data_IF_551326827766
#
_entry.id   IF_551326827766
#
_cell.length_a   1.000
_cell.length_b   1.000
_cell.length_c   1.000
_cell.angle_alpha   90.00
_cell.angle_beta   90.00
_cell.angle_gamma   90.00
#
_symmetry.space_group_name_H-M   'P 1'
#
loop_
_entity.id
_entity.type
_entity.pdbx_description
1 polymer ?
#
# COMPACT_ATOMS: atom_id res chain seq x y z
N UNK A 1 5.98 2.98 11.31
CA UNK A 1 5.72 3.41 9.72
C UNK A 1 4.28 2.97 10.14
N UNK A 2 3.28 2.90 8.86
CA UNK A 2 2.24 2.09 8.70
C UNK A 2 1.80 2.39 7.54
N UNK A 3 1.08 1.27 7.02
CA UNK A 3 0.62 1.08 6.08
C UNK A 3 -1.10 1.38 5.81
N UNK A 4 -1.42 2.33 4.84
CA UNK A 4 -2.97 2.04 4.47
C UNK A 4 -3.19 2.34 3.24
N UNK A 5 -4.36 1.31 3.52
CA UNK A 5 -4.76 0.81 2.09
C UNK A 5 -6.28 0.92 1.68
N UNK A 6 -6.68 1.36 0.63
CA UNK A 6 -7.67 1.84 -0.04
C UNK A 6 -8.57 1.04 -1.04
N UNK A 7 -9.55 0.54 -1.02
CA UNK A 7 -10.70 0.44 -1.90
C UNK A 7 -10.93 1.68 -2.59
N UNK A 8 -10.52 1.36 -4.03
CA UNK A 8 -11.09 2.89 -5.01
C UNK A 8 -13.00 2.66 -5.26
N UNK A 9 -13.68 3.54 -5.62
CA UNK A 9 -14.68 3.51 -5.52
C UNK A 9 -14.93 2.95 -6.68
N UNK A 10 -15.88 2.42 -7.49
CA UNK A 10 -16.12 1.02 -8.32
C UNK A 10 -16.09 2.02 -9.57
N UNK A 11 -16.58 3.15 -9.71
CA UNK A 11 -16.39 4.14 -10.63
C UNK A 11 -14.97 3.98 -11.31
N UNK A 12 -14.11 4.12 -10.39
CA UNK A 12 -12.59 4.22 -10.77
C UNK A 12 -12.03 2.69 -11.02
N UNK A 13 -12.58 1.95 -10.63
CA UNK A 13 -12.19 0.40 -10.74
C UNK A 13 -12.60 -0.25 -12.03
N UNK A 14 -13.97 -0.08 -12.86
CA UNK A 14 -13.97 0.00 -14.11
C UNK A 14 -13.31 0.39 -15.22
N UNK A 15 -12.21 1.41 -14.78
CA UNK A 15 -11.49 1.38 -15.75
C UNK A 15 -10.03 1.20 -16.18
N UNK A 16 -10.01 0.03 -15.16
CA UNK A 16 -8.57 -0.65 -14.87
C UNK A 16 -8.88 -2.13 -14.26
N UNK A 17 -9.68 -2.65 -14.74
CA UNK A 17 -9.97 -3.96 -14.33
C UNK A 17 -8.97 -5.07 -15.23
N UNK A 18 -8.19 -4.74 -15.29
CA UNK A 18 -7.11 -6.25 -16.32
C UNK A 18 -6.00 -7.81 -15.49
N UNK A 19 -6.87 -8.47 -15.38
CA UNK A 19 -6.62 -9.86 -15.06
C UNK A 19 -7.02 -10.52 -14.79
N UNK A 20 -6.90 -11.98 -14.63
CA UNK A 20 -7.51 -13.56 -13.61
C UNK A 20 -8.16 -12.80 -12.58
N UNK A 21 -7.82 -11.75 -11.75
CA UNK A 21 -7.67 -11.44 -10.27
C UNK A 21 -9.04 -10.45 -9.86
N UNK A 22 -9.50 -9.97 -10.92
CA UNK A 22 -10.33 -8.42 -10.85
C UNK A 22 -9.43 -7.55 -10.32
N UNK A 23 -8.52 -6.96 -9.90
CA UNK A 23 -7.57 -6.60 -9.24
C UNK A 23 -7.37 -4.95 -10.02
N UNK A 24 -7.20 -3.88 -9.19
CA UNK A 24 -7.33 -2.67 -9.56
C UNK A 24 -5.81 -2.37 -10.52
N UNK A 25 -5.59 -2.12 -11.84
CA UNK A 25 -4.30 -1.82 -12.57
C UNK A 25 -4.15 -0.30 -12.43
N UNK A 26 -2.99 -0.21 -11.04
CA UNK A 26 -2.86 1.06 -11.14
C UNK A 26 -1.72 1.19 -12.38
N UNK A 27 -0.94 0.24 -12.63
CA UNK A 27 -0.25 1.06 -13.93
C UNK A 27 -1.00 1.61 -15.31
N UNK A 28 -2.40 1.36 -15.94
CA UNK A 28 -3.46 1.45 -16.32
C UNK A 28 -3.58 2.02 -15.97
N UNK A 29 -4.39 2.72 -14.98
CA UNK A 29 -5.59 3.77 -14.59
C UNK A 29 -4.25 5.31 -14.52
N UNK A 30 -3.03 5.08 -14.21
CA UNK A 30 -1.77 5.96 -14.38
C UNK A 30 -1.35 6.29 -15.93
N UNK A 31 -1.83 5.42 -17.12
CA UNK A 31 -1.44 5.53 -18.12
C UNK A 31 -1.50 6.83 -18.81
N UNK A 32 -0.37 7.40 -19.27
CA UNK A 32 -0.07 8.63 -20.07
C UNK A 32 0.99 8.36 -20.92
N UNK A 33 0.49 9.38 -21.95
CA UNK A 33 1.48 9.11 -23.02
C UNK A 33 2.32 10.86 -23.03
N UNK A 34 2.66 11.17 -24.45
CA UNK A 34 3.74 12.33 -24.47
C UNK A 34 4.85 12.79 -23.39
N UNK A 35 5.81 14.09 -23.52
CA UNK A 35 6.72 13.87 -22.71
C UNK A 35 6.60 15.74 -21.88
N UNK A 36 7.50 15.87 -20.79
CA UNK A 36 7.35 17.13 -20.48
C UNK A 36 6.12 17.78 -20.21
N UNK A 37 5.80 19.10 -20.97
CA UNK A 37 4.45 19.96 -20.43
C UNK A 37 3.34 19.27 -21.83
N UNK A 38 3.99 17.87 -22.77
CA UNK A 38 3.24 17.81 -23.24
C UNK A 38 1.95 16.82 -22.92
N UNK A 39 2.95 16.03 -21.83
CA UNK A 39 2.45 14.98 -21.10
C UNK A 39 0.75 15.03 -20.56
N UNK A 40 0.55 14.14 -20.77
CA UNK A 40 -0.90 13.69 -20.33
C UNK A 40 -1.45 12.39 -19.61
N UNK A 41 -2.31 12.15 -19.13
CA UNK A 41 -2.72 11.19 -18.74
C UNK A 41 -4.28 10.62 -20.03
N UNK A 42 -4.21 9.38 -20.22
CA UNK A 42 -4.98 8.47 -21.03
C UNK A 42 -6.25 8.94 -19.98
N UNK A 43 -6.83 8.15 -19.05
CA UNK A 43 -7.65 8.92 -17.94
C UNK A 43 -7.48 10.19 -16.90
N UNK A 44 -7.12 11.26 -17.97
CA UNK A 44 -7.21 11.98 -16.78
C UNK A 44 -8.14 12.62 -15.95
N UNK A 45 -9.63 12.40 -16.97
CA UNK A 45 -10.87 12.73 -15.56
C UNK A 45 -11.14 11.31 -14.22
N UNK A 46 -10.73 10.49 -14.42
CA UNK A 46 -10.71 9.65 -13.45
C UNK A 46 -9.64 9.44 -12.89
N UNK A 47 -8.15 10.19 -12.78
CA UNK A 47 -7.05 10.84 -12.31
C UNK A 47 -7.35 11.87 -11.40
N UNK A 48 -7.91 12.95 -12.20
CA UNK A 48 -8.51 13.91 -11.54
C UNK A 48 -9.62 13.61 -10.19
N UNK A 49 -10.50 12.99 -10.44
CA UNK A 49 -11.46 12.08 -9.58
C UNK A 49 -10.41 11.81 -8.64
N UNK A 50 -9.76 10.84 -8.60
CA UNK A 50 -8.89 10.45 -7.59
C UNK A 50 -8.18 11.36 -7.09
N UNK A 51 -7.63 12.75 -7.18
CA UNK A 51 -7.25 13.74 -6.31
C UNK A 51 -8.26 14.38 -5.54
N UNK A 52 -9.63 14.37 -6.23
CA UNK A 52 -10.40 14.63 -5.48
C UNK A 52 -10.84 13.51 -4.33
N UNK A 53 -10.72 12.05 -4.64
CA UNK A 53 -10.94 10.89 -3.08
C UNK A 53 -9.84 11.68 -2.31
N UNK A 54 -8.59 11.36 -3.05
CA UNK A 54 -7.70 11.33 -1.65
C UNK A 54 -7.82 12.79 -0.88
N UNK A 55 -8.47 14.16 -1.33
CA UNK A 55 -8.68 15.29 -0.72
C UNK A 55 -10.26 14.84 0.28
N UNK A 56 -10.57 14.38 -0.11
CA UNK A 56 -12.16 13.53 0.41
C UNK A 56 -13.25 15.07 0.06
N UNK A 57 -12.57 15.20 -0.95
CA UNK A 57 -13.90 16.23 -1.72
C UNK A 57 -14.68 15.61 -2.88
N UNK A 58 -14.39 14.03 -2.81
CA UNK A 58 -15.38 12.72 -3.66
C UNK A 58 -16.85 13.07 -2.99
N UNK A 59 -17.98 13.62 -4.25
CA UNK A 59 -19.27 14.16 -3.91
C UNK A 59 -20.30 12.26 -3.69
N UNK A 60 -19.83 11.51 -4.34
CA UNK A 60 -20.93 10.46 -4.34
C UNK A 60 -21.08 9.46 -2.63
N UNK A 61 -19.85 9.95 -2.02
CA UNK A 61 -19.68 9.32 -0.55
C UNK A 61 -20.58 9.94 0.25
N UNK A 62 -20.42 11.24 0.14
CA UNK A 62 -20.22 12.37 1.03
C UNK A 62 -22.14 11.91 1.98
N UNK A 63 -22.90 11.96 1.03
CA UNK A 63 -24.17 11.13 1.53
C UNK A 63 -24.16 10.05 2.23
N UNK A 64 -23.50 8.82 1.95
CA UNK A 64 -23.15 7.37 2.83
C UNK A 64 -22.19 7.60 4.17
N UNK A 65 -21.39 8.99 4.03
CA UNK A 65 -20.45 9.14 5.60
C UNK A 65 -21.29 10.05 6.27
N UNK A 66 -22.39 10.41 6.26
CA UNK A 66 -23.39 10.96 6.97
C UNK A 66 -24.31 10.08 7.55
N UNK A 67 -24.27 8.72 7.03
CA UNK A 67 -24.99 7.81 7.37
C UNK A 67 -24.01 6.51 8.53
N UNK A 68 -22.72 6.64 8.48
CA UNK A 68 -21.97 6.21 9.25
C UNK A 68 -21.08 6.87 10.29
N UNK A 69 -21.33 8.53 10.39
CA UNK A 69 -20.76 9.33 11.27
C UNK A 69 -19.39 9.41 11.17
N UNK A 70 -18.61 8.73 10.38
CA UNK A 70 -17.25 8.84 10.54
C UNK A 70 -16.42 9.03 9.02
N UNK A 71 -16.02 10.04 8.71
CA UNK A 71 -15.11 10.38 7.51
C UNK A 71 -13.52 9.11 7.51
N UNK A 72 -13.30 8.87 6.54
CA UNK A 72 -12.61 7.43 6.24
C UNK A 72 -11.11 8.55 6.55
N UNK A 73 -9.86 8.13 7.29
CA UNK A 73 -8.52 9.20 6.49
C UNK A 73 -7.92 8.87 5.76
N UNK A 74 -8.47 9.78 4.55
CA UNK A 74 -7.85 10.01 3.19
C UNK A 74 -6.67 11.04 4.08
N UNK A 75 -5.67 10.49 2.47
CA UNK A 75 -4.18 11.63 3.06
C UNK A 75 -4.11 12.74 3.13
N UNK A 76 -5.12 13.65 2.23
CA UNK A 76 -5.34 14.74 2.17
C UNK A 76 -6.22 15.70 2.50
N UNK A 77 -6.72 14.80 3.45
CA UNK A 77 -8.28 15.28 3.95
C UNK A 77 -8.61 15.27 5.43
N UNK A 78 -7.46 14.27 5.92
CA UNK A 78 -7.69 13.86 7.19
C UNK A 78 -6.46 15.16 8.52
N UNK A 79 -6.94 15.34 8.97
CA UNK A 79 -6.50 16.13 10.33
C UNK A 79 -5.07 15.59 10.80
N UNK A 80 -5.14 14.61 10.99
CA UNK A 80 -3.85 13.49 11.50
C UNK A 80 -2.99 13.35 10.58
N UNK A 81 -3.21 13.51 8.89
CA UNK A 81 -2.46 12.94 8.35
C UNK A 81 -1.64 14.26 7.68
N UNK A 82 -2.26 15.29 7.63
CA UNK A 82 -1.62 16.51 6.49
C UNK A 82 -0.37 16.58 7.20
N UNK A 83 -0.21 16.64 8.52
CA UNK A 83 1.28 16.81 9.15
C UNK A 83 2.59 16.22 8.37
N UNK A 84 2.15 14.80 8.22
CA UNK A 84 3.25 13.97 7.63
C UNK A 84 2.90 14.26 6.03
N UNK A 85 2.62 14.80 5.56
CA UNK A 85 2.04 15.47 3.95
C UNK A 85 2.14 16.18 3.34
N UNK A 86 3.13 17.08 4.20
CA UNK A 86 3.72 18.26 4.08
C UNK A 86 5.19 18.04 2.85
N UNK A 87 5.80 16.76 2.90
CA UNK A 87 6.59 16.41 2.12
C UNK A 87 6.08 15.28 2.19
N UNK A 88 5.89 14.14 0.98
CA UNK A 88 6.06 13.39 0.15
C UNK A 88 6.48 13.06 -0.96
N UNK A 89 6.41 11.44 -1.08
CA UNK A 89 6.96 10.90 -2.16
C UNK A 89 5.65 9.96 -3.11
N UNK A 90 5.28 10.27 -4.58
CA UNK A 90 4.38 10.05 -5.23
C UNK A 90 5.63 8.47 -6.15
N UNK A 91 5.01 7.57 -6.24
CA UNK A 91 5.50 6.55 -7.03
C UNK A 91 4.64 6.32 -8.11
N UNK A 92 4.93 6.81 -9.02
CA UNK A 92 4.44 6.69 -10.56
C UNK A 92 5.06 5.38 -11.17
N UNK A 93 3.92 4.85 -12.56
CA UNK A 93 4.35 3.72 -13.56
C UNK A 93 5.77 3.93 -14.45
N UNK A 94 5.52 5.50 -14.87
CA UNK A 94 6.78 5.96 -15.44
C UNK A 94 6.98 7.10 -16.03
N UNK A 95 8.08 7.75 -16.75
CA UNK A 95 7.98 8.86 -16.52
C UNK A 95 7.42 9.97 -17.55
N UNK A 96 5.95 9.44 -18.26
CA UNK A 96 5.55 10.14 -18.82
C UNK A 96 4.00 10.78 -17.50
N UNK A 97 3.70 9.44 -17.03
CA UNK A 97 3.09 9.79 -16.03
C UNK A 97 3.50 10.92 -15.00
N UNK A 98 4.56 10.84 -14.52
CA UNK A 98 5.31 11.92 -13.75
C UNK A 98 5.04 13.21 -13.79
N UNK A 99 5.30 13.13 -15.67
CA UNK A 99 5.06 14.56 -16.56
C UNK A 99 3.63 14.67 -16.15
N UNK A 100 2.79 13.88 -16.68
CA UNK A 100 1.29 14.09 -16.63
C UNK A 100 1.08 14.27 -15.27
N UNK A 101 0.89 13.73 -14.04
CA UNK A 101 0.82 14.28 -12.70
C UNK A 101 0.92 15.68 -12.56
N UNK A 102 2.44 15.86 -13.00
CA UNK A 102 2.72 17.49 -12.61
C UNK A 102 2.40 18.58 -13.51
N UNK A 103 1.42 18.33 -14.70
CA UNK A 103 1.03 19.29 -15.65
C UNK A 103 -0.65 19.12 -14.86
N UNK A 104 -0.98 17.97 -14.27
CA UNK A 104 -3.00 17.57 -13.94
C UNK A 104 -2.59 18.63 -12.68
N UNK A 105 -1.43 18.47 -11.60
CA UNK A 105 -1.23 19.30 -10.29
C UNK A 105 -0.82 20.54 -10.77
N UNK A 106 -0.52 21.04 -11.48
CA UNK A 106 -0.47 22.64 -11.98
C UNK A 106 -1.74 23.28 -12.79
N UNK A 107 -2.99 22.30 -12.88
CA UNK A 107 -3.92 23.20 -13.71
C UNK A 107 -4.39 24.37 -12.83
N UNK A 108 -5.42 24.88 -13.56
CA UNK A 108 -5.98 26.25 -12.95
C UNK A 108 -6.91 25.68 -11.78
N UNK A 109 -8.01 24.59 -11.93
CA UNK A 109 -8.98 24.21 -10.92
C UNK A 109 -8.21 23.40 -9.91
N UNK A 110 -6.96 23.17 -10.09
CA UNK A 110 -6.31 22.46 -9.18
C UNK A 110 -5.57 23.31 -7.91
N UNK A 111 -6.12 24.17 -7.49
CA UNK A 111 -5.76 25.07 -6.42
C UNK A 111 -5.22 24.87 -5.51
N UNK A 112 -5.67 23.66 -4.66
CA UNK A 112 -5.19 23.09 -3.29
C UNK A 112 -3.41 22.56 -3.51
N UNK A 113 -3.40 22.24 -4.88
CA UNK A 113 -1.84 21.22 -5.15
C UNK A 113 -1.22 22.60 -5.61
N UNK A 114 -1.26 24.10 -5.63
CA UNK A 114 -0.78 25.16 -6.00
C UNK A 114 0.44 25.38 -4.82
N UNK A 115 0.12 25.27 -3.46
CA UNK A 115 0.54 25.20 -2.02
C UNK A 115 1.68 24.24 -2.24
N UNK A 116 1.63 23.08 -2.79
CA UNK A 116 2.73 22.19 -2.78
C UNK A 116 3.79 22.57 -3.95
N UNK A 117 5.25 22.68 -3.97
CA UNK A 117 6.03 22.64 -5.15
C UNK A 117 6.32 21.50 -5.72
N UNK A 118 6.14 21.09 -6.72
CA UNK A 118 5.47 19.57 -7.41
C UNK A 118 7.11 19.45 -7.99
N UNK A 119 7.93 18.31 -7.61
CA UNK A 119 9.15 18.32 -8.43
C UNK A 119 9.14 16.44 -9.05
N UNK A 120 9.23 16.71 -9.95
CA UNK A 120 9.10 15.56 -10.97
C UNK A 120 10.58 14.66 -11.34
N UNK A 121 10.84 14.09 -10.48
CA UNK A 121 12.07 13.24 -10.10
C UNK A 121 12.07 12.19 -11.42
N UNK A 122 12.01 12.51 -12.80
CA UNK A 122 11.92 11.79 -13.44
C UNK A 122 12.75 11.46 -14.85
N UNK A 123 13.15 10.94 -16.00
CA UNK A 123 13.38 10.97 -17.19
C UNK A 123 14.66 11.31 -16.95
N UNK A 124 15.80 12.35 -18.25
CA UNK A 124 17.05 12.58 -18.36
C UNK A 124 17.04 13.94 -17.94
N UNK A 125 16.00 14.62 -18.41
CA UNK A 125 16.10 16.49 -17.20
C UNK A 125 16.14 16.85 -15.97
N UNK A 126 15.61 15.24 -15.23
CA UNK A 126 15.44 15.45 -13.90
C UNK A 126 17.13 15.19 -12.97
N UNK A 127 17.94 15.04 -13.80
CA UNK A 127 19.52 14.59 -13.36
C UNK A 127 19.73 13.21 -13.38
N UNK A 128 20.67 12.83 -13.49
CA UNK A 128 21.21 10.96 -13.19
C UNK A 128 21.41 10.76 -11.85
N UNK A 129 20.88 9.43 -11.09
CA UNK A 129 21.41 8.94 -10.34
C UNK A 129 21.53 10.14 -8.81
N UNK A 130 22.51 10.67 -8.27
CA UNK A 130 22.45 11.74 -7.18
C UNK A 130 22.29 13.14 -7.62
N UNK A 131 21.80 13.20 -8.90
CA UNK A 131 21.84 14.98 -9.09
C UNK A 131 20.22 15.22 -9.43
N UNK A 132 19.68 13.58 -9.12
CA UNK A 132 18.09 14.46 -9.27
C UNK A 132 17.35 14.65 -7.64
N UNK A 133 18.59 14.67 -6.89
CA UNK A 133 18.25 14.79 -5.28
C UNK A 133 18.41 16.33 -4.94
N UNK A 134 19.37 17.36 -5.81
CA UNK A 134 18.94 18.62 -5.31
C UNK A 134 18.11 19.59 -5.76
N UNK A 135 17.73 19.34 -6.65
CA UNK A 135 15.83 19.74 -7.15
C UNK A 135 14.84 19.56 -5.98
N UNK A 136 14.85 18.56 -5.52
CA UNK A 136 14.10 17.74 -4.24
C UNK A 136 14.58 18.42 -2.76
N UNK A 137 15.54 18.87 -2.39
CA UNK A 137 16.26 19.12 -1.49
C UNK A 137 15.72 20.82 -1.13
N UNK A 138 16.03 21.39 -2.40
CA UNK A 138 15.45 22.90 -2.49
C UNK A 138 14.24 22.89 -2.21
N UNK A 139 13.49 22.32 -2.65
CA UNK A 139 12.01 22.40 -2.85
C UNK A 139 11.47 22.33 -1.41
N UNK A 140 12.39 21.29 -0.59
CA UNK A 140 12.03 20.98 1.41
C UNK A 140 12.52 22.05 2.07
N UNK A 141 13.73 22.77 1.80
CA UNK A 141 14.47 23.77 2.12
C UNK A 141 14.66 23.52 3.94
N UNK A 142 14.06 23.83 4.51
CA UNK A 142 14.04 23.36 6.60
C UNK A 142 12.76 22.09 6.45
N UNK A 143 12.02 21.99 5.67
CA UNK A 143 10.99 21.06 5.54
C UNK A 143 10.32 21.92 6.84
N UNK A 144 10.27 22.95 7.27
CA UNK A 144 9.03 23.63 8.65
C UNK A 144 8.16 24.12 7.66
N UNK A 145 8.72 25.09 6.62
CA UNK A 145 7.15 26.11 6.08
C UNK A 145 7.51 25.81 4.81
N UNK A 146 7.34 24.90 4.18
CA UNK A 146 7.11 24.51 2.89
C UNK A 146 7.02 23.62 2.39
N UNK A 147 6.07 23.12 1.09
CA UNK A 147 5.17 21.89 1.08
C UNK A 147 5.91 21.17 -0.35
N UNK A 148 5.90 19.70 -0.36
CA UNK A 148 6.72 19.28 -1.73
C UNK A 148 6.03 18.36 -2.09
N UNK A 149 5.97 17.89 -3.38
CA UNK A 149 5.78 16.57 -4.00
C UNK A 149 6.59 16.26 -4.77
N UNK A 150 6.98 14.91 -4.32
CA UNK A 150 8.20 14.51 -6.02
C UNK A 150 7.97 13.51 -6.61
N UNK A 151 7.24 13.28 -7.35
CA UNK A 151 6.57 12.81 -8.41
C UNK A 151 8.53 11.53 -9.11
N UNK A 152 8.28 10.32 -8.73
CA UNK A 152 9.59 9.07 -9.17
C UNK A 152 8.62 7.89 -9.99
N UNK A 153 9.16 7.77 -10.78
CA UNK A 153 9.01 6.55 -11.34
C UNK A 153 10.36 5.41 -11.24
N UNK A 154 10.95 5.24 -10.51
CA UNK A 154 12.11 4.73 -9.91
C UNK A 154 13.58 5.41 -9.67
N UNK A 155 13.46 6.86 -9.41
CA UNK A 155 14.84 7.31 -9.30
C UNK A 155 14.48 7.86 -7.82
N UNK A 156 15.30 8.08 -6.86
CA UNK A 156 15.47 8.26 -5.76
C UNK A 156 14.90 7.26 -5.10
N UNK A 157 14.53 6.13 -5.47
CA UNK A 157 14.42 4.89 -4.59
C UNK A 157 15.92 3.75 -4.15
N UNK A 158 17.02 4.31 -4.74
CA UNK A 158 17.97 3.89 -3.64
C UNK A 158 18.94 4.82 -3.72
N UNK A 159 19.91 4.36 -3.06
CA UNK A 159 21.20 5.34 -2.37
C UNK A 159 21.14 6.99 -2.05
N UNK A 160 19.94 7.09 -1.43
CA UNK A 160 19.44 8.63 -1.00
C UNK A 160 18.77 8.40 -0.20
N UNK A 161 18.91 9.68 1.13
CA UNK A 161 17.83 9.79 2.24
C UNK A 161 17.66 11.10 2.41
N UNK A 162 16.31 11.38 2.14
CA UNK A 162 15.38 12.16 2.42
C UNK A 162 14.43 12.01 3.83
N UNK A 163 15.03 12.82 4.73
CA UNK A 163 14.72 12.38 6.23
C UNK A 163 13.30 13.48 6.57
N UNK A 164 12.56 14.65 5.46
CA UNK A 164 11.65 15.23 5.56
C UNK A 164 10.31 14.55 4.79
N UNK A 165 10.59 13.32 3.92
CA UNK A 165 9.39 12.43 3.42
C UNK A 165 9.13 11.89 4.47
N UNK A 166 7.89 11.90 4.82
CA UNK A 166 7.00 11.36 5.96
C UNK A 166 6.18 10.54 4.96
N UNK A 167 5.69 10.30 4.40
CA UNK A 167 4.51 9.89 3.22
C UNK A 167 5.31 9.56 1.81
N UNK A 168 4.64 8.53 1.68
CA UNK A 168 4.86 7.38 0.25
C UNK A 168 3.46 7.29 -0.37
N UNK A 169 3.07 7.56 -1.57
CA UNK A 169 1.65 7.05 -2.36
C UNK A 169 2.55 6.15 -3.35
N UNK A 170 1.71 4.61 -3.46
CA UNK A 170 2.17 3.88 -4.42
C UNK A 170 1.41 3.37 -5.41
N UNK A 171 1.34 4.52 -6.36
CA UNK A 171 0.63 4.58 -7.12
C UNK A 171 1.34 3.47 -9.03
N UNK A 172 1.43 2.65 -8.27
CA UNK A 172 2.24 1.85 -9.88
C UNK A 172 2.08 0.55 -9.19
N UNK A 173 1.76 -0.77 -10.54
CA UNK A 173 1.93 -1.99 -9.71
C UNK A 173 3.55 -2.30 -9.95
N UNK A 174 4.10 -3.01 -8.68
CA UNK A 174 5.31 -3.55 -8.81
C UNK A 174 4.89 -4.75 -8.63
N UNK A 175 6.20 -5.39 -9.28
CA UNK A 175 5.89 -6.95 -9.54
C UNK A 175 7.06 -7.75 -8.01
N UNK A 176 7.91 -6.86 -7.78
CA UNK A 176 8.92 -7.35 -6.80
C UNK A 176 8.59 -6.96 -5.50
N UNK A 177 8.23 -7.96 -4.22
CA UNK A 177 8.15 -7.25 -2.80
C UNK A 177 9.59 -6.23 -2.71
N UNK A 178 10.44 -6.85 -3.01
CA UNK A 178 11.47 -5.62 -2.31
C UNK A 178 11.70 -4.69 -3.21
N UNK A 179 11.20 -4.42 -4.23
CA UNK A 179 11.04 -2.86 -5.22
C UNK A 179 10.17 -2.18 -4.42
N UNK A 180 9.05 -2.85 -3.75
CA UNK A 180 7.42 -2.06 -3.04
C UNK A 180 8.92 -1.78 -1.68
N UNK A 181 8.97 -2.50 -0.76
CA UNK A 181 9.74 -2.61 0.42
C UNK A 181 10.69 -1.35 0.34
N UNK A 182 11.30 -1.72 -0.82
CA UNK A 182 12.59 -0.88 -1.09
C UNK A 182 12.29 1.08 -1.11
N UNK A 183 10.92 1.34 -1.73
CA UNK A 183 10.67 2.35 -2.14
C UNK A 183 10.21 3.00 -0.73
N UNK A 184 8.33 2.11 -0.14
CA UNK A 184 8.69 2.25 1.34
C UNK A 184 9.27 2.82 2.21
N UNK A 185 10.28 1.83 2.31
CA UNK A 185 11.18 2.89 3.46
C UNK A 185 11.82 3.71 3.37
N UNK A 186 12.10 4.46 2.23
CA UNK A 186 12.35 5.38 1.90
C UNK A 186 12.25 6.51 3.04
N UNK A 187 10.37 6.56 3.35
CA UNK A 187 10.08 7.53 4.14
C UNK A 187 9.95 7.12 5.41
N UNK A 188 11.04 5.76 5.90
CA UNK A 188 10.99 5.60 7.27
C UNK A 188 12.10 6.19 8.13
N UNK A 189 13.71 6.81 7.19
CA UNK A 189 14.49 7.68 7.77
C UNK A 189 14.33 8.73 8.45
N UNK A 190 14.86 8.40 9.80
CA UNK A 190 14.43 9.64 11.42
C UNK A 190 14.84 10.68 10.95
N UNK A 191 13.84 11.46 10.93
CA UNK A 191 13.90 12.91 11.10
C UNK A 191 13.95 13.74 12.55
N UNK A 192 15.67 14.26 13.07
CA UNK A 192 15.66 14.36 14.44
C UNK A 192 16.94 15.70 14.07
N UNK A 193 16.80 16.85 15.39
CA UNK A 193 17.43 17.52 16.04
C UNK A 193 18.63 16.83 16.84
N UNK A 194 19.69 17.00 16.84
CA UNK A 194 20.97 16.55 17.95
C UNK A 194 20.82 17.68 18.91
N UNK A 195 20.71 17.76 19.98
CA UNK A 195 20.92 18.45 21.31
C UNK A 195 20.12 19.89 20.68
N UNK A 196 18.75 19.65 20.60
CA UNK A 196 17.95 20.92 20.64
C UNK A 196 18.06 22.21 21.53
N UNK A 197 18.06 21.77 22.74
CA UNK A 197 18.52 22.41 24.20
C UNK A 197 20.13 23.26 23.74
N UNK A 198 20.71 22.84 23.62
CA UNK A 198 22.30 22.83 23.80
C UNK A 198 23.02 22.25 25.05
N UNK A 199 22.13 21.55 25.89
CA UNK A 199 22.58 21.41 26.93
C UNK A 199 22.95 19.93 27.39
N UNK A 200 22.56 19.20 26.29
CA UNK A 200 23.10 17.58 26.40
C UNK A 200 23.32 17.40 24.79
N UNK A 201 24.34 16.73 24.55
CA UNK A 201 24.65 16.22 23.30
C UNK A 201 23.99 15.26 22.49
N UNK A 202 23.63 14.09 23.90
CA UNK A 202 23.04 13.40 23.25
C UNK A 202 21.66 13.06 23.42
N UNK A 203 20.72 14.39 23.47
CA UNK A 203 19.40 14.61 23.26
C UNK A 203 18.87 14.43 21.90
N UNK A 204 18.08 14.22 21.40
CA UNK A 204 17.68 14.19 20.24
C UNK A 204 15.94 14.14 20.28
N UNK A 205 16.10 15.34 19.60
CA UNK A 205 14.48 15.52 19.74
C UNK A 205 13.64 14.96 17.81
N UNK A 206 13.31 14.07 17.75
CA UNK A 206 11.99 13.86 16.96
C UNK A 206 11.25 14.33 16.22
N UNK A 207 11.63 14.97 15.28
CA UNK A 207 10.68 15.44 14.21
C UNK A 207 9.43 14.86 13.34
N UNK A 208 9.82 13.56 12.98
CA UNK A 208 8.72 12.66 12.29
C UNK A 208 9.06 11.45 13.11
N UNK A 209 7.95 11.25 14.05
CA UNK A 209 7.43 9.57 15.09
C UNK A 209 7.12 8.70 14.19
N UNK A 210 6.13 9.11 13.38
CA UNK A 210 5.53 8.27 12.14
C UNK A 210 5.56 8.54 11.02
N UNK A 211 5.98 7.91 9.86
CA UNK A 211 5.31 7.98 8.56
C UNK A 211 4.53 6.58 7.76
N UNK A 212 4.08 7.24 6.85
CA UNK A 212 3.44 6.70 5.62
C UNK A 212 2.88 6.45 4.67
N UNK A 213 2.59 5.16 4.36
CA UNK A 213 2.44 4.66 3.09
C UNK A 213 0.99 3.83 2.78
N UNK A 214 0.31 5.04 1.61
CA UNK A 214 -0.23 4.85 1.06
C UNK A 214 -0.53 4.02 -0.21
N UNK A 215 -1.72 3.28 -0.32
CA UNK A 215 -1.99 2.15 -1.16
C UNK A 215 -3.23 2.20 -1.60
N UNK A 216 -3.52 1.90 -3.33
CA UNK A 216 -4.81 2.29 -3.97
C UNK A 216 -5.12 0.74 -4.26
N UNK A 217 -4.35 -0.38 -4.01
CA UNK A 217 -4.78 -1.44 -4.53
C UNK A 217 -4.59 -2.32 -2.93
N UNK A 218 -5.76 -3.05 -2.70
CA UNK A 218 -5.49 -3.35 -1.40
C UNK A 218 -5.18 -4.94 -1.25
N UNK A 219 -5.58 -5.58 -2.50
CA UNK A 219 -5.07 -6.97 -2.58
C UNK A 219 -3.57 -7.33 -2.56
N UNK A 220 -3.37 -6.54 -3.30
CA UNK A 220 -1.64 -6.13 -4.21
C UNK A 220 -1.12 -5.90 -2.89
N UNK A 221 -1.03 -4.85 -2.66
CA UNK A 221 -0.23 -4.48 -1.16
C UNK A 221 -0.44 -5.35 -0.17
N UNK A 222 -1.23 -6.03 0.10
CA UNK A 222 -1.16 -7.12 1.27
C UNK A 222 -0.61 -8.36 0.69
N UNK A 223 -0.85 -8.55 -0.56
CA UNK A 223 0.27 -9.66 -1.21
C UNK A 223 1.52 -9.71 -1.14
N UNK A 224 2.07 -7.93 -1.60
CA UNK A 224 3.14 -7.65 -1.59
C UNK A 224 3.98 -8.01 0.46
N UNK A 225 3.26 -7.62 0.92
CA UNK A 225 3.14 -7.88 2.31
C UNK A 225 3.74 -9.41 2.85
N UNK A 226 3.14 -10.00 2.47
CA UNK A 226 2.88 -11.55 2.91
C UNK A 226 3.88 -12.57 2.15
N UNK A 227 4.00 -12.19 0.91
CA UNK A 227 5.43 -12.11 -0.14
C UNK A 227 7.11 -12.04 0.60
N UNK A 228 6.63 -10.65 1.12
CA UNK A 228 8.13 -10.18 1.52
C UNK A 228 8.03 -11.02 3.25
N UNK A 229 7.42 -10.78 4.04
CA UNK A 229 7.39 -11.26 5.27
C UNK A 229 7.73 -12.67 5.22
N UNK A 230 7.15 -13.56 4.50
CA UNK A 230 7.78 -15.15 3.93
C UNK A 230 9.23 -15.00 3.84
N UNK A 231 9.60 -14.09 2.93
CA UNK A 231 10.49 -14.04 2.63
C UNK A 231 12.11 -13.68 3.37
N UNK A 232 11.68 -12.93 4.17
CA UNK A 232 12.85 -12.48 5.10
C UNK A 232 12.63 -13.63 6.46
N UNK A 233 12.25 -14.61 6.85
CA UNK A 233 11.59 -15.70 7.46
C UNK A 233 11.64 -16.90 6.88
N UNK A 234 12.95 -17.62 5.89
CA UNK A 234 12.60 -18.53 5.30
C UNK A 234 12.95 -19.89 6.37
N UNK A 235 13.43 -19.71 7.53
CA UNK A 235 13.32 -21.69 8.16
C UNK A 235 11.72 -21.26 8.99
N UNK A 236 11.02 -20.18 8.73
CA UNK A 236 9.26 -20.06 9.63
C UNK A 236 8.59 -21.45 8.82
N UNK A 237 7.90 -22.13 9.22
CA UNK A 237 7.36 -23.15 8.59
C UNK A 237 6.24 -22.54 8.44
N UNK A 238 5.21 -21.91 9.26
CA UNK A 238 3.95 -21.56 9.33
C UNK A 238 4.52 -19.93 8.93
N UNK A 239 3.44 -19.48 7.62
CA UNK A 239 3.11 -17.97 6.50
C UNK A 239 2.89 -17.40 7.63
N UNK A 240 1.93 -17.43 9.02
CA UNK A 240 1.13 -16.65 9.49
C UNK A 240 2.22 -15.93 10.37
N UNK A 241 2.70 -16.70 10.91
CA UNK A 241 3.71 -15.84 12.12
C UNK A 241 5.15 -15.43 11.52
N UNK A 242 5.80 -15.66 9.96
CA UNK A 242 6.74 -15.19 9.15
C UNK A 242 6.24 -13.27 8.82
N UNK A 243 4.42 -13.53 8.83
CA UNK A 243 3.93 -12.18 8.45
C UNK A 243 3.61 -11.39 9.69
N UNK A 244 3.43 -12.21 11.11
CA UNK A 244 3.05 -11.07 12.11
C UNK A 244 4.20 -10.49 12.38
N UNK A 245 5.49 -11.08 12.47
CA UNK A 245 6.54 -10.47 12.56
C UNK A 245 6.79 -8.40 11.93
N UNK A 246 6.35 -9.14 10.91
CA UNK A 246 6.87 -7.60 10.02
C UNK A 246 5.62 -6.50 10.48
N UNK A 247 4.32 -7.73 10.13
CA UNK A 247 3.02 -6.33 10.64
C UNK A 247 3.01 -5.87 11.88
N UNK A 248 3.95 -6.69 13.63
CA UNK A 248 3.99 -5.75 14.20
C UNK A 248 5.06 -4.44 14.04
N UNK A 249 6.07 -4.44 13.59
CA UNK A 249 6.73 -3.45 12.68
C UNK A 249 6.28 -1.95 11.77
N UNK A 250 5.33 -2.95 10.60
CA UNK A 250 4.23 -2.00 9.99
C UNK A 250 2.62 -2.22 9.83
N UNK A 251 2.15 -1.63 11.49
CA UNK A 251 0.77 -1.65 11.30
C UNK A 251 -0.39 -1.65 9.67
N UNK A 252 -1.17 -2.48 9.44
CA UNK A 252 -1.74 -2.43 8.04
C UNK A 252 -3.36 -1.67 8.38
N UNK A 253 -4.04 -0.75 8.06
CA UNK A 253 -5.26 -0.67 7.93
C UNK A 253 -5.89 -0.34 6.53
N UNK A 254 -7.26 -1.29 6.17
CA UNK A 254 -7.55 -1.25 4.83
C UNK A 254 -8.64 -0.79 4.96
N UNK A 255 -9.30 0.30 4.02
CA UNK A 255 -10.47 0.77 4.06
C UNK A 255 -11.44 -0.22 2.76
N UNK A 256 -12.22 -0.51 3.17
CA UNK A 256 -13.24 -1.52 2.44
C UNK A 256 -14.14 -0.77 1.90
N UNK A 257 -14.02 0.71 1.94
CA UNK A 257 -15.23 1.59 1.34
C UNK A 257 -16.36 2.16 2.43
N UNK A 258 -16.97 1.41 3.69
CA UNK A 258 -17.24 2.09 4.56
C UNK A 258 -16.51 2.38 5.95
N UNK A 259 -15.43 1.45 6.45
CA UNK A 259 -14.80 1.68 7.58
C UNK A 259 -13.46 1.58 7.35
N UNK A 260 -12.87 2.33 7.85
CA UNK A 260 -10.99 1.61 8.26
C UNK A 260 -10.35 0.30 9.30
N UNK A 261 -10.14 -0.43 9.22
CA UNK A 261 -10.09 -1.44 9.85
C UNK A 261 -8.60 -1.62 9.90
N UNK A 262 -7.78 -2.60 10.85
CA UNK A 262 -6.92 -2.96 11.01
C UNK A 262 -6.93 -4.12 10.83
N UNK A 263 -5.65 -5.03 9.85
CA UNK A 263 -5.95 -6.36 9.88
C UNK A 263 -4.55 -7.21 9.94
N UNK A 264 -4.74 -8.34 10.77
CA UNK A 264 -3.39 -9.02 11.14
C UNK A 264 -3.41 -10.03 10.36
N UNK A 265 -2.21 -10.51 10.78
CA UNK A 265 -1.53 -11.45 9.93
C UNK A 265 -2.12 -12.76 9.13
N UNK A 266 -3.22 -13.51 9.89
CA UNK A 266 -4.49 -14.35 9.58
C UNK A 266 -4.89 -13.88 8.25
N UNK A 267 -5.11 -12.00 8.60
CA UNK A 267 -6.76 -11.21 7.50
C UNK A 267 -5.62 -11.13 5.76
N UNK A 268 -4.35 -10.62 5.90
CA UNK A 268 -3.53 -10.59 5.51
C UNK A 268 -3.29 -11.74 4.68
N UNK A 269 -3.15 -12.80 5.00
CA UNK A 269 -3.05 -14.62 4.08
C UNK A 269 -3.92 -14.29 3.34
N UNK A 270 -5.26 -14.38 4.08
CA UNK A 270 -6.17 -15.12 3.67
C UNK A 270 -6.72 -13.83 2.66
N UNK A 271 -6.53 -12.69 2.53
CA UNK A 271 -6.84 -11.59 1.68
C UNK A 271 -5.83 -11.75 0.12
N UNK A 272 -4.69 -11.90 0.23
CA UNK A 272 -3.20 -11.97 -0.28
C UNK A 272 -3.91 -13.25 -1.36
N UNK A 273 -4.00 -14.63 -0.18
CA UNK A 273 -3.92 -15.92 -0.66
C UNK A 273 -5.65 -15.93 -1.87
N UNK A 274 -7.06 -14.55 -1.46
CA UNK A 274 -8.37 -15.08 -2.16
C UNK A 274 -7.73 -14.65 -3.36
N UNK A 275 -6.67 -14.38 -3.93
CA UNK A 275 -6.28 -13.87 -5.20
C UNK A 275 -5.50 -14.64 -6.19
N UNK A 276 -4.82 -15.95 -5.69
CA UNK A 276 -4.12 -16.76 -5.84
C UNK A 276 -3.88 -17.94 -6.41
N UNK A 277 -3.29 -18.57 -7.48
CA UNK A 277 -3.17 -19.48 -8.23
C UNK A 277 -3.15 -21.38 -7.18
N UNK A 278 -3.39 -22.41 -7.50
CA UNK A 278 -3.97 -23.41 -6.76
C UNK A 278 -2.04 -23.99 -5.75
N UNK A 279 -1.08 -23.27 -6.20
CA UNK A 279 0.05 -24.13 -5.55
C UNK A 279 -0.04 -22.80 -3.84
N UNK A 280 -0.39 -21.62 -3.80
CA UNK A 280 -0.48 -20.63 -2.62
C UNK A 280 -1.94 -21.49 -1.78
N UNK A 281 -2.77 -21.62 -2.73
CA UNK A 281 -4.01 -22.48 -2.14
C UNK A 281 -3.83 -23.61 -1.14
N UNK A 282 -2.55 -24.55 -1.64
CA UNK A 282 -2.21 -25.65 -1.02
C UNK A 282 -1.06 -25.44 -0.27
N UNK A 283 -0.54 -24.70 0.52
CA UNK A 283 0.14 -24.10 1.21
C UNK A 283 -0.97 -23.29 2.77
N UNK A 284 -2.31 -23.27 2.16
CA UNK A 284 -3.45 -22.65 2.69
C UNK A 284 -3.89 -24.16 3.87
N UNK A 285 -4.26 -25.08 2.95
CA UNK A 285 -4.23 -26.54 3.17
C UNK A 285 -3.36 -27.12 4.10
N UNK A 286 -1.97 -26.61 3.87
CA UNK A 286 -1.01 -27.03 4.91
C UNK A 286 -0.85 -26.18 6.01
N UNK A 287 -1.52 -25.44 6.36
CA UNK A 287 -1.91 -24.37 7.77
C UNK A 287 -2.64 -25.06 8.44
N UNK A 288 -2.04 -25.76 9.37
CA UNK A 288 -3.30 -26.43 10.56
C UNK A 288 -4.49 -25.28 11.19
N UNK A 289 -4.14 -24.00 11.29
CA UNK A 289 -4.53 -22.79 11.72
C UNK A 289 -5.77 -22.31 11.24
N UNK A 290 -5.66 -22.76 9.58
CA UNK A 290 -6.29 -22.07 8.61
C UNK A 290 -7.65 -22.56 8.11
N UNK A 291 -7.00 -23.73 8.75
CA UNK A 291 -8.82 -24.72 8.74
C UNK A 291 -9.03 -25.28 9.42
N UNK A 292 -9.89 -24.13 10.50
CA UNK A 292 -10.65 -24.08 10.94
C UNK A 292 -11.99 -25.40 10.95
N UNK A 293 -12.37 -26.55 10.99
CA UNK A 293 -13.41 -27.44 11.07
C UNK A 293 -13.68 -26.98 12.15
N UNK A 294 -15.20 -26.69 12.16
CA UNK A 294 -15.57 -26.76 13.88
C UNK A 294 -16.31 -27.96 14.04
N UNK A 295 -16.82 -28.38 15.04
CA UNK A 295 -17.20 -29.80 15.47
C UNK A 295 -18.43 -30.44 14.84
N UNK A 296 -19.29 -29.43 14.42
CA UNK A 296 -20.23 -29.96 13.84
C UNK A 296 -20.05 -29.63 12.11
N UNK A 297 -19.15 -29.43 11.54
CA UNK A 297 -18.98 -29.50 10.48
C UNK A 297 -17.92 -31.12 9.96
N UNK A 298 -17.29 -31.21 11.20
CA UNK A 298 -16.61 -32.69 11.76
C UNK A 298 -17.81 -34.11 11.43
N UNK A 299 -18.71 -33.50 12.42
CA UNK A 299 -19.67 -34.52 13.04
C UNK A 299 -20.86 -34.59 11.38
N UNK A 300 -20.96 -33.33 10.75
CA UNK A 300 -21.67 -33.74 9.30
C UNK A 300 -20.75 -34.14 8.06
N UNK A 301 -19.69 -34.13 8.37
CA UNK A 301 -19.07 -35.04 6.87
C UNK A 301 -18.99 -36.11 7.71
N UNK A 302 -18.76 -36.77 9.02
CA UNK A 302 -19.00 -37.97 9.63
C UNK A 302 -19.93 -39.03 9.64
N UNK A 303 -21.21 -38.52 9.47
CA UNK A 303 -22.72 -38.71 9.25
C UNK A 303 -23.39 -38.44 7.78
N UNK A 304 -22.31 -38.34 6.66
CA UNK A 304 -22.50 -38.48 5.40
C UNK A 304 -21.74 -39.11 4.36
N UNK A 305 -22.05 -40.48 4.10
CA UNK A 305 -21.68 -41.91 3.84
C UNK A 305 -20.63 -41.49 2.46
N UNK A 306 -21.30 -40.17 1.47
CA UNK A 306 -20.37 -40.05 0.41
C UNK A 306 -19.23 -38.91 0.72
N UNK A 307 -19.37 -37.63 1.94
CA UNK A 307 -18.26 -37.56 2.34
C UNK A 307 -17.41 -37.93 2.99
N UNK A 308 -17.38 -38.79 4.23
CA UNK A 308 -16.46 -39.98 4.56
C UNK A 308 -16.23 -40.63 2.99
N UNK A 309 -16.31 -41.03 2.47
CA UNK A 309 -15.88 -42.41 1.55
C UNK A 309 -14.74 -41.33 0.47
N UNK A 310 -15.79 -39.70 0.79
CA UNK A 310 -14.23 -38.82 -0.25
C UNK A 310 -13.20 -38.49 0.39
N UNK A 311 -12.99 -38.53 1.86
CA UNK A 311 -11.84 -38.09 2.69
C UNK A 311 -11.07 -38.92 2.88
N UNK A 312 -11.95 -40.73 2.99
CA UNK A 312 -10.98 -41.44 3.22
C UNK A 312 -10.35 -41.91 1.64
N UNK A 313 -10.57 -41.45 0.24
CA UNK A 313 -9.62 -41.56 -0.73
C UNK A 313 -8.23 -40.79 -0.64
N UNK A 314 -8.24 -39.58 0.82
CA UNK A 314 -7.13 -38.76 0.71
C UNK A 314 -5.90 -40.09 1.50
N UNK A 315 -4.56 -39.56 1.06
CA UNK A 315 -3.54 -40.56 1.88
C UNK A 315 -3.24 -40.28 2.79
N UNK A 316 -3.16 -39.19 3.30
CA UNK A 316 -2.59 -38.55 4.56
C UNK A 316 -4.02 -38.84 5.25
N UNK A 317 -5.17 -39.41 4.99
CA UNK A 317 -5.99 -39.58 6.21
C UNK A 317 -5.90 -40.97 6.23
N UNK A 318 -5.61 -41.71 5.44
CA UNK A 318 -5.82 -43.32 5.91
C UNK A 318 -3.97 -43.45 6.76
N UNK A 319 -3.54 -42.82 6.33
CA UNK A 319 -1.87 -43.22 7.59
C UNK A 319 -2.08 -42.47 9.21
N UNK A 320 -3.50 -41.82 9.07
CA UNK A 320 -4.06 -41.81 10.62
C UNK A 320 -4.49 -42.62 11.41
N UNK A 321 -5.06 -43.76 10.81
CA UNK A 321 -5.87 -44.68 11.34
C UNK A 321 -6.91 -44.63 12.08
N UNK A 322 -7.57 -45.62 12.58
CA UNK A 322 -9.43 -45.44 13.02
C UNK A 322 -9.07 -44.80 14.61
N UNK A 323 -7.78 -44.35 15.22
CA UNK A 323 -7.94 -43.66 16.40
C UNK A 323 -8.04 -42.76 16.53
N UNK A 324 -8.33 -42.03 15.58
CA UNK A 324 -8.80 -40.45 15.50
C UNK A 324 -10.26 -39.86 15.91
N UNK A 325 -11.11 -41.44 15.36
CA UNK A 325 -12.94 -41.16 15.57
C UNK A 325 -12.96 -41.60 17.21
N UNK A 326 -12.08 -41.48 18.28
CA UNK A 326 -13.09 -41.63 19.56
C UNK A 326 -14.28 -40.51 20.06
N UNK A 327 -15.12 -40.86 20.05
CA UNK A 327 -16.39 -39.48 20.67
C UNK A 327 -16.46 -38.60 21.71
#
# INVERSE_FOLDING_TARGET
MRLLTYQMPDELLAIASAGEFDEFDLNEFFAATGTGKAAKFKHETDVQKWLDVIRGAYLPKAVEHLKTGTKPPFPYSDSRLLPYLQHSFWFLPNVAACHAMANLLAEKHNVFWHDYTVIAAAGAGAGIGLEALPPVRRAIGSGFDSKSITLSCGKLTTGVTVAQWSSILMLRNLKSPETYFQAAFRVQSPWAIKNPNGDNPNEEEILKPACFVFDFAPTRALRQLSEYGIGLSPGEPNPENAVKDLVAFLPVLAYDGANMTQIDAGGILDIAMAGTSATLLARKWESALLVNVDNDTLRRVLNDPDALAAVERIEGWRSLGDNIIET
#
